data_IF_906573126717
#
_entry.id   IF_906573126717
#
_cell.length_a   1.000
_cell.length_b   1.000
_cell.length_c   1.000
_cell.angle_alpha   90.00
_cell.angle_beta   90.00
_cell.angle_gamma   90.00
#
_symmetry.space_group_name_H-M   'P 1'
#
loop_
_entity.id
_entity.type
_entity.pdbx_description
1 polymer ?
#
# COMPACT_ATOMS: atom_id res chain seq x y z
N UNK A 1 -8.62 13.62 -55.03
CA UNK A 1 -10.36 14.07 -55.12
C UNK A 1 -10.52 14.36 -53.29
N UNK A 2 -10.14 16.00 -53.27
CA UNK A 2 -10.11 15.74 -51.99
C UNK A 2 -11.97 16.15 -51.56
N UNK A 3 -12.36 15.41 -50.59
CA UNK A 3 -13.59 15.81 -50.11
C UNK A 3 -13.59 16.78 -49.40
N UNK A 4 -14.56 18.11 -50.13
CA UNK A 4 -14.92 19.30 -49.35
C UNK A 4 -15.22 19.14 -48.21
N UNK A 5 -14.53 19.22 -47.08
CA UNK A 5 -15.38 19.08 -45.96
C UNK A 5 -16.48 20.39 -45.42
N UNK A 6 -17.34 19.90 -44.87
CA UNK A 6 -18.23 20.93 -45.16
C UNK A 6 -17.95 22.46 -44.12
N UNK A 7 -17.67 23.52 -43.88
CA UNK A 7 -17.41 24.67 -43.17
C UNK A 7 -18.02 24.55 -42.15
N UNK A 8 -19.18 24.33 -41.78
CA UNK A 8 -19.90 23.91 -40.41
C UNK A 8 -18.83 23.06 -39.25
N UNK A 9 -18.35 21.94 -39.96
CA UNK A 9 -17.58 20.87 -39.51
C UNK A 9 -16.53 21.75 -38.64
N UNK A 10 -15.54 22.06 -39.60
CA UNK A 10 -14.41 23.14 -39.46
C UNK A 10 -14.62 24.30 -37.91
N UNK A 11 -15.78 24.94 -38.19
CA UNK A 11 -16.27 25.97 -37.13
C UNK A 11 -16.45 25.32 -35.99
N UNK A 12 -16.91 23.68 -35.77
CA UNK A 12 -17.23 23.16 -34.79
C UNK A 12 -15.76 22.77 -33.99
N UNK A 13 -14.66 22.12 -34.95
CA UNK A 13 -13.51 21.77 -34.22
C UNK A 13 -12.97 22.62 -33.92
N UNK A 14 -13.16 24.36 -34.59
CA UNK A 14 -12.05 25.54 -33.95
C UNK A 14 -13.12 25.90 -32.72
N UNK A 15 -14.37 25.69 -32.77
CA UNK A 15 -14.74 26.01 -31.37
C UNK A 15 -14.67 25.18 -30.17
N UNK A 16 -14.82 24.20 -30.53
CA UNK A 16 -14.43 22.69 -29.94
C UNK A 16 -12.48 22.98 -28.62
N UNK A 17 -11.74 23.09 -30.10
CA UNK A 17 -10.25 23.52 -29.45
C UNK A 17 -10.10 24.72 -28.77
N UNK A 18 -10.80 25.96 -29.28
CA UNK A 18 -11.05 26.77 -28.42
C UNK A 18 -11.22 26.98 -26.61
N UNK A 19 -12.38 26.07 -26.68
CA UNK A 19 -12.85 25.56 -25.47
C UNK A 19 -12.18 24.61 -24.69
N UNK A 20 -11.15 23.60 -25.53
CA UNK A 20 -10.25 23.10 -24.67
C UNK A 20 -9.03 23.87 -23.77
N UNK A 21 -8.51 24.92 -25.24
CA UNK A 21 -7.60 25.61 -24.72
C UNK A 21 -7.93 26.37 -23.43
N UNK A 22 -9.21 27.50 -23.39
CA UNK A 22 -9.71 28.13 -22.47
C UNK A 22 -9.18 27.54 -20.97
N UNK A 23 -10.15 26.36 -21.03
CA UNK A 23 -10.17 25.18 -20.30
C UNK A 23 -8.71 25.05 -19.39
N UNK A 24 -7.47 24.95 -20.05
CA UNK A 24 -6.31 24.40 -19.29
C UNK A 24 -5.65 26.03 -19.39
N UNK A 25 -5.80 26.97 -20.25
CA UNK A 25 -5.54 28.60 -19.62
C UNK A 25 -6.06 28.66 -18.56
N UNK A 26 -7.50 28.93 -18.14
CA UNK A 26 -8.06 29.84 -17.30
C UNK A 26 -7.94 28.72 -16.13
N UNK A 27 -6.93 27.87 -15.88
CA UNK A 27 -7.48 26.12 -15.14
C UNK A 27 -7.43 26.89 -13.61
N UNK A 28 -8.34 27.03 -12.81
CA UNK A 28 -8.23 27.67 -11.24
C UNK A 28 -7.65 26.68 -10.35
N UNK A 29 -6.37 26.52 -10.66
CA UNK A 29 -5.33 25.39 -9.52
C UNK A 29 -5.30 25.22 -8.20
N UNK A 30 -5.34 26.69 -7.60
CA UNK A 30 -5.27 27.38 -6.71
C UNK A 30 -7.04 26.51 -5.30
N UNK A 31 -8.08 27.04 -6.45
CA UNK A 31 -9.18 26.28 -5.78
C UNK A 31 -9.92 25.41 -6.06
N UNK A 32 -9.18 24.64 -7.06
CA UNK A 32 -9.22 23.39 -7.01
C UNK A 32 -8.32 22.25 -6.20
N UNK A 33 -7.28 22.81 -6.06
CA UNK A 33 -5.84 22.26 -4.88
C UNK A 33 -7.01 22.59 -3.19
N UNK A 34 -7.40 23.83 -2.94
CA UNK A 34 -8.40 24.11 -1.64
C UNK A 34 -9.51 22.78 -1.53
N UNK A 35 -10.44 23.44 -2.39
CA UNK A 35 -11.31 22.24 -2.94
C UNK A 35 -11.41 20.65 -2.27
N UNK A 36 -9.99 20.17 -2.67
CA UNK A 36 -9.52 18.59 -3.04
C UNK A 36 -9.10 18.77 -1.59
N UNK A 37 -8.38 19.01 -1.14
CA UNK A 37 -7.63 19.54 0.14
C UNK A 37 -8.97 19.41 1.33
N UNK A 38 -9.39 20.31 1.36
CA UNK A 38 -10.59 21.01 2.51
C UNK A 38 -11.86 19.55 2.44
N UNK A 39 -12.40 19.06 0.81
CA UNK A 39 -12.73 17.98 0.85
C UNK A 39 -12.41 16.30 1.61
N UNK A 40 -11.04 16.59 1.45
CA UNK A 40 -10.21 15.29 1.66
C UNK A 40 -10.05 15.14 3.35
N UNK A 41 -9.71 16.36 4.19
CA UNK A 41 -9.32 16.68 5.62
C UNK A 41 -10.80 16.54 6.37
N UNK A 42 -12.10 16.82 5.83
CA UNK A 42 -13.81 16.76 6.46
C UNK A 42 -13.26 15.61 6.22
N UNK A 43 -13.46 14.40 5.52
CA UNK A 43 -13.83 12.93 5.17
C UNK A 43 -12.86 12.03 6.22
N UNK A 44 -11.69 12.42 6.04
CA UNK A 44 -10.86 11.51 7.40
C UNK A 44 -10.44 12.59 8.43
N UNK A 45 -10.95 12.40 9.90
CA UNK A 45 -10.34 13.10 11.02
C UNK A 45 -9.20 12.65 11.18
N UNK A 46 -8.61 11.47 10.65
CA UNK A 46 -7.08 11.15 11.30
C UNK A 46 -5.99 11.06 10.21
N UNK A 47 -6.69 11.52 8.93
CA UNK A 47 -5.49 11.76 7.79
C UNK A 47 -5.48 12.94 7.18
N UNK A 48 -4.50 13.62 6.98
CA UNK A 48 -4.76 14.97 6.18
C UNK A 48 -3.38 14.81 4.81
N UNK A 49 -4.32 15.80 3.97
CA UNK A 49 -3.81 15.67 2.52
C UNK A 49 -3.22 16.95 2.83
N UNK A 50 -1.52 17.31 1.94
CA UNK A 50 -1.51 18.29 1.18
C UNK A 50 -1.05 18.05 -0.19
N UNK A 51 -0.91 19.33 -1.07
CA UNK A 51 -1.11 19.05 -2.34
C UNK A 51 -0.53 20.53 -3.13
N UNK A 52 0.87 19.76 -3.40
CA UNK A 52 1.93 21.33 -4.14
C UNK A 52 0.76 21.99 -5.02
N UNK A 53 0.79 21.28 -6.04
CA UNK A 53 0.23 22.11 -7.32
C UNK A 53 -0.72 21.24 -7.89
N UNK A 54 -1.73 21.73 -8.74
CA UNK A 54 -3.15 20.83 -9.44
C UNK A 54 -3.13 21.42 -11.20
N UNK A 55 -3.04 20.29 -11.62
CA UNK A 55 -3.01 20.90 -13.10
C UNK A 55 -3.77 20.18 -13.71
N UNK A 56 -4.68 20.49 -15.10
CA UNK A 56 -5.47 19.72 -15.76
C UNK A 56 -4.54 18.84 -16.65
N UNK A 57 -5.54 17.57 -16.40
CA UNK A 57 -5.07 16.53 -17.73
C UNK A 57 -5.73 15.63 -18.48
N UNK A 58 -5.20 15.97 -19.61
CA UNK A 58 -6.30 15.45 -21.12
C UNK A 58 -6.86 14.16 -20.90
N UNK A 59 -7.88 13.78 -21.50
CA UNK A 59 -8.93 14.68 -21.90
C UNK A 59 -9.65 15.70 -20.99
N UNK A 60 -9.88 14.81 -19.79
CA UNK A 60 -10.52 15.90 -18.73
C UNK A 60 -10.07 15.05 -17.31
N UNK A 61 -9.18 15.31 -17.02
CA UNK A 61 -8.94 14.83 -15.53
C UNK A 61 -8.54 16.20 -14.95
N UNK A 62 -7.25 15.56 -13.38
CA UNK A 62 -6.54 16.00 -12.25
C UNK A 62 -5.48 15.41 -12.80
N UNK A 63 -4.49 16.09 -12.65
CA UNK A 63 -3.06 16.12 -11.99
C UNK A 63 -2.45 16.81 -11.08
N UNK A 64 -2.64 15.79 -9.88
CA UNK A 64 -1.84 16.38 -8.78
C UNK A 64 -0.35 16.38 -8.42
N UNK A 65 0.40 17.27 -8.19
CA UNK A 65 1.93 17.08 -7.65
C UNK A 65 2.34 17.54 -6.39
N UNK A 66 2.67 16.66 -5.75
CA UNK A 66 4.04 16.17 -4.67
C UNK A 66 2.56 16.27 -3.80
N UNK A 67 2.04 15.28 -3.54
CA UNK A 67 0.91 15.17 -2.71
C UNK A 67 1.55 14.19 -1.69
N UNK A 68 1.03 14.65 0.21
CA UNK A 68 1.39 13.84 0.91
C UNK A 68 0.10 13.50 1.89
N UNK A 69 0.39 12.37 2.37
CA UNK A 69 -0.36 11.93 3.70
C UNK A 69 -0.03 11.93 4.57
N UNK A 70 -0.32 12.35 6.03
CA UNK A 70 0.13 12.64 6.84
C UNK A 70 -0.94 12.61 7.99
N UNK A 71 -0.47 11.17 8.99
CA UNK A 71 -1.41 11.25 10.07
C UNK A 71 -0.50 11.75 11.22
N UNK A 72 -1.21 12.44 12.07
CA UNK A 72 -0.84 13.41 13.06
C UNK A 72 -0.15 14.50 12.22
N UNK A 73 1.39 13.96 12.83
CA UNK A 73 2.70 15.17 12.35
C UNK A 73 3.93 14.12 11.36
N UNK A 74 3.33 12.87 11.19
CA UNK A 74 4.01 11.85 10.58
C UNK A 74 3.78 11.59 9.33
N UNK A 75 4.56 11.64 8.80
CA UNK A 75 4.42 11.37 6.88
C UNK A 75 3.97 9.87 6.12
N UNK A 76 2.63 9.15 6.27
CA UNK A 76 2.23 8.18 6.16
C UNK A 76 3.26 8.07 4.28
N UNK A 77 3.01 8.51 3.42
CA UNK A 77 2.75 8.33 1.92
C UNK A 77 3.19 9.97 1.24
N UNK A 78 4.37 9.31 0.31
CA UNK A 78 4.41 10.63 -0.11
C UNK A 78 4.28 10.41 -1.50
N UNK A 79 3.73 11.34 -2.84
CA UNK A 79 4.06 10.68 -4.18
C UNK A 79 4.23 12.03 -5.04
N UNK A 80 5.11 11.78 -6.23
CA UNK A 80 5.34 12.81 -6.74
C UNK A 80 4.39 13.56 -7.69
N UNK A 81 3.49 12.19 -8.30
CA UNK A 81 2.18 13.32 -8.69
C UNK A 81 1.30 12.07 -8.72
N UNK A 82 -0.24 11.89 -8.93
CA UNK A 82 -1.50 11.47 -9.26
C UNK A 82 -2.57 12.14 -10.39
N UNK A 83 -2.39 11.32 -11.39
CA UNK A 83 -3.57 11.89 -12.20
C UNK A 83 -4.74 10.78 -12.21
N UNK A 84 -6.29 11.37 -11.93
CA UNK A 84 -7.29 10.96 -12.13
C UNK A 84 -7.85 11.56 -13.38
N UNK A 85 -8.46 10.39 -13.59
CA UNK A 85 -9.25 10.49 -15.10
C UNK A 85 -10.70 10.62 -15.21
N UNK A 86 -11.90 10.54 -14.96
CA UNK A 86 -13.11 10.47 -15.07
C UNK A 86 -13.46 9.62 -16.41
N UNK A 87 -14.44 8.37 -15.96
CA UNK A 87 -15.05 7.64 -17.03
C UNK A 87 -16.05 9.01 -17.53
N UNK A 88 -16.02 9.88 -19.09
CA UNK A 88 -17.01 10.79 -19.36
C UNK A 88 -18.23 10.10 -19.39
N UNK A 89 -18.81 8.55 -20.14
CA UNK A 89 -20.10 8.08 -20.01
C UNK A 89 -20.44 8.35 -18.34
N UNK A 90 -19.52 8.13 -17.52
CA UNK A 90 -20.17 7.36 -16.07
C UNK A 90 -20.92 8.58 -15.59
N UNK A 91 -20.14 9.96 -15.74
CA UNK A 91 -20.73 10.92 -15.18
C UNK A 91 -22.07 11.50 -15.33
N UNK A 92 -23.11 10.89 -16.53
CA UNK A 92 -24.01 10.72 -16.91
C UNK A 92 -25.01 9.84 -16.12
N UNK A 93 -24.55 8.72 -15.58
CA UNK A 93 -25.00 7.56 -15.02
C UNK A 93 -25.08 7.78 -13.12
N UNK A 94 -25.77 7.36 -12.35
CA UNK A 94 -25.77 7.18 -11.09
C UNK A 94 -24.44 6.37 -10.52
N UNK A 95 -23.46 6.08 -11.52
CA UNK A 95 -22.17 4.91 -10.60
C UNK A 95 -21.14 6.08 -11.81
N UNK A 96 -20.50 6.68 -10.63
CA UNK A 96 -19.70 7.27 -11.26
C UNK A 96 -18.18 6.21 -11.32
N UNK A 97 -17.39 6.45 -12.32
CA UNK A 97 -16.02 6.01 -12.67
C UNK A 97 -15.03 6.65 -12.89
N UNK A 98 -13.99 6.40 -12.19
CA UNK A 98 -12.72 7.11 -12.28
C UNK A 98 -11.20 5.93 -12.29
N UNK A 99 -10.46 6.61 -12.63
CA UNK A 99 -9.16 6.08 -13.20
C UNK A 99 -7.79 6.75 -12.52
N UNK A 100 -7.14 6.56 -11.82
CA UNK A 100 -5.97 7.01 -10.67
C UNK A 100 -4.97 6.49 -11.49
N UNK A 101 -3.89 6.71 -11.53
CA UNK A 101 -2.35 6.49 -11.84
C UNK A 101 -1.31 7.67 -10.73
N UNK A 102 -0.58 6.93 -9.94
CA UNK A 102 0.49 7.71 -9.06
C UNK A 102 1.79 7.36 -9.11
N UNK A 103 2.12 7.98 -9.09
CA UNK A 103 3.96 7.68 -9.36
C UNK A 103 4.86 7.79 -7.54
N UNK A 104 5.02 7.50 -7.11
CA UNK A 104 5.79 7.09 -5.79
C UNK A 104 6.90 5.94 -5.68
N UNK A 105 7.82 6.47 -5.30
CA UNK A 105 8.95 5.60 -4.71
C UNK A 105 9.33 4.56 -5.97
N UNK A 106 10.35 5.22 -6.87
CA UNK A 106 10.40 4.89 -7.88
C UNK A 106 9.26 3.93 -8.47
N UNK A 107 8.00 3.54 -8.11
CA UNK A 107 6.77 2.53 -8.51
C UNK A 107 5.70 3.39 -9.13
N UNK A 108 4.63 2.13 -9.70
CA UNK A 108 3.29 3.09 -10.27
C UNK A 108 2.18 2.39 -9.42
N UNK A 109 1.71 3.29 -8.85
CA UNK A 109 -0.04 2.98 -8.55
C UNK A 109 -0.95 2.88 -9.27
N UNK A 110 -1.45 2.53 -9.48
CA UNK A 110 -2.62 2.56 -10.80
C UNK A 110 -3.95 1.48 -10.54
N UNK A 111 -4.93 2.36 -10.89
CA UNK A 111 -6.40 1.55 -10.51
C UNK A 111 -7.53 2.42 -11.04
N UNK A 112 -8.92 1.69 -10.95
CA UNK A 112 -10.02 2.37 -10.89
C UNK A 112 -11.18 2.52 -9.47
N UNK A 113 -11.35 3.37 -9.48
CA UNK A 113 -12.71 3.67 -8.54
C UNK A 113 -14.07 4.21 -9.09
N UNK A 114 -14.84 3.11 -8.21
CA UNK A 114 -16.59 3.55 -8.12
C UNK A 114 -17.31 4.42 -7.29
N UNK A 115 -17.80 4.96 -7.16
CA UNK A 115 -18.86 5.57 -5.87
C UNK A 115 -20.20 5.89 -6.98
N UNK A 116 -21.32 5.77 -5.71
CA UNK A 116 -22.39 5.88 -6.37
C UNK A 116 -22.93 7.58 -6.17
N UNK A 117 -23.38 8.42 -7.05
CA UNK A 117 -23.17 10.28 -6.87
C UNK A 117 -24.07 10.57 -5.45
N UNK A 118 -25.17 9.82 -5.60
CA UNK A 118 -25.97 10.36 -4.56
C UNK A 118 -25.69 10.00 -3.11
N UNK A 119 -24.70 9.00 -3.18
CA UNK A 119 -24.49 8.29 -1.62
C UNK A 119 -23.17 8.05 -1.65
N UNK A 120 -22.27 9.04 -1.86
CA UNK A 120 -20.76 8.93 -2.51
C UNK A 120 -19.73 8.21 -0.71
N UNK A 121 -20.49 7.81 0.02
CA UNK A 121 -19.83 7.80 1.72
C UNK A 121 -20.17 6.34 1.67
N UNK A 122 -21.24 5.41 1.03
CA UNK A 122 -21.73 4.30 1.50
C UNK A 122 -21.32 3.47 0.45
N UNK A 123 -21.21 3.43 -0.70
CA UNK A 123 -20.69 2.81 -1.53
C UNK A 123 -19.34 3.53 -2.78
N UNK A 124 -18.51 3.03 -1.88
CA UNK A 124 -16.75 3.07 -2.94
C UNK A 124 -16.34 1.49 -3.04
N UNK A 125 -16.09 1.68 -4.73
CA UNK A 125 -15.29 0.33 -4.71
C UNK A 125 -13.68 0.58 -5.27
N UNK A 126 -12.78 0.64 -5.15
CA UNK A 126 -11.44 0.69 -5.26
C UNK A 126 -10.62 -0.25 -5.62
N UNK A 127 -10.12 -1.16 -7.16
CA UNK A 127 -9.07 -1.75 -7.72
C UNK A 127 -8.04 -1.44 -7.80
N UNK A 128 -6.91 -1.79 -7.23
CA UNK A 128 -5.95 -0.90 -7.58
C UNK A 128 -4.36 -1.97 -7.74
N UNK A 129 -3.72 -1.68 -8.29
CA UNK A 129 -2.19 -2.72 -8.36
C UNK A 129 -1.03 -1.72 -8.11
N UNK A 130 0.11 -2.48 -7.54
CA UNK A 130 1.31 -1.35 -7.18
C UNK A 130 2.39 -1.99 -7.71
N UNK A 131 3.27 -1.34 -8.73
CA UNK A 131 4.55 -2.52 -8.82
C UNK A 131 5.55 -1.96 -9.13
N UNK A 132 6.52 -2.11 -8.66
CA UNK A 132 7.80 -1.80 -8.70
C UNK A 132 8.32 -0.84 -7.57
N UNK A 133 7.62 -0.66 -6.29
CA UNK A 133 7.62 0.19 -5.39
C UNK A 133 8.87 -0.01 -4.51
N UNK A 134 10.08 0.39 -4.52
CA UNK A 134 11.07 0.34 -3.79
C UNK A 134 10.52 0.68 -1.99
N UNK A 135 10.43 0.07 -1.42
CA UNK A 135 10.15 -0.29 0.19
C UNK A 135 10.98 0.74 0.69
N UNK A 136 12.22 1.02 1.02
CA UNK A 136 13.45 1.15 1.40
C UNK A 136 12.79 3.28 1.60
N UNK A 137 12.04 3.39 0.54
CA UNK A 137 11.79 5.00 0.69
C UNK A 137 10.52 5.21 1.22
N UNK A 138 9.48 4.50 1.54
CA UNK A 138 8.32 4.39 2.05
C UNK A 138 8.63 5.01 3.96
N UNK A 139 8.41 6.29 3.62
CA UNK A 139 8.72 6.74 5.34
C UNK A 139 8.08 5.88 6.60
N UNK A 140 6.71 5.49 6.08
CA UNK A 140 5.96 5.02 7.31
C UNK A 140 6.86 3.16 7.66
N UNK A 141 7.11 2.77 6.61
CA UNK A 141 7.81 1.65 6.59
C UNK A 141 8.49 1.36 7.48
N UNK A 142 9.56 2.46 8.30
CA UNK A 142 10.28 2.53 9.00
C UNK A 142 10.32 2.85 10.20
N UNK A 143 9.03 3.94 10.03
CA UNK A 143 8.00 4.73 11.42
C UNK A 143 7.52 3.40 12.17
N UNK A 144 6.58 2.40 11.21
CA UNK A 144 5.89 1.73 11.64
C UNK A 144 6.38 0.28 11.81
N UNK A 145 7.61 -0.09 11.36
CA UNK A 145 8.24 -1.30 11.77
C UNK A 145 9.79 -1.14 12.71
N UNK A 146 9.91 -0.01 12.96
CA UNK A 146 11.00 0.37 13.87
C UNK A 146 12.45 0.23 12.91
N UNK A 147 12.30 -0.47 11.93
CA UNK A 147 13.17 -1.40 11.16
C UNK A 147 13.93 -0.78 9.68
N UNK A 148 14.88 -1.03 9.55
CA UNK A 148 15.07 -1.17 7.84
C UNK A 148 14.50 -2.28 7.09
N UNK A 149 13.71 -2.06 6.19
CA UNK A 149 12.61 -3.12 5.49
C UNK A 149 13.37 -2.56 4.29
N UNK A 150 13.78 -3.14 2.90
CA UNK A 150 14.57 -3.24 1.77
C UNK A 150 13.67 -4.05 0.88
N UNK A 151 13.58 -3.79 -0.09
CA UNK A 151 13.04 -4.48 -1.30
C UNK A 151 12.05 -4.58 -2.48
N UNK A 152 11.60 -4.68 -3.70
CA UNK A 152 10.43 -3.97 -4.75
C UNK A 152 8.99 -4.75 -4.28
N UNK A 153 8.62 -4.06 -3.96
CA UNK A 153 6.65 -4.23 -3.69
C UNK A 153 6.02 -3.70 -4.86
N UNK A 154 5.06 -5.51 -5.11
CA UNK A 154 4.47 -5.27 -6.21
C UNK A 154 3.02 -6.02 -5.23
N UNK A 155 2.03 -5.95 -5.85
CA UNK A 155 0.50 -6.57 -5.91
C UNK A 155 -0.43 -5.47 -6.35
N UNK A 156 -1.96 -6.26 -5.56
CA UNK A 156 -2.86 -5.07 -5.71
C UNK A 156 -3.58 -4.93 -4.55
N UNK A 157 -4.48 -4.73 -4.82
CA UNK A 157 -5.82 -4.47 -3.64
C UNK A 157 -6.89 -3.85 -3.67
N UNK A 158 -8.21 -4.21 -3.31
CA UNK A 158 -9.33 -4.28 -3.66
C UNK A 158 -10.24 -3.22 -2.38
N UNK A 159 -10.29 -2.24 -2.59
CA UNK A 159 -11.15 -1.91 -1.44
C UNK A 159 -12.78 -1.39 -0.96
N UNK A 160 -13.77 -2.01 -0.44
CA UNK A 160 -15.42 -1.90 -0.40
C UNK A 160 -15.43 -0.87 0.56
N UNK A 161 -16.03 0.00 0.61
CA UNK A 161 -16.92 0.45 1.85
C UNK A 161 -18.33 0.06 1.53
N UNK A 162 -18.56 -0.62 2.53
CA UNK A 162 -20.45 -0.76 3.13
C UNK A 162 -20.25 -0.40 3.94
N UNK A 163 -21.99 0.20 4.16
CA UNK A 163 -22.92 1.07 4.95
C UNK A 163 -22.71 0.16 6.51
N UNK A 164 -22.83 -1.00 5.84
CA UNK A 164 -23.25 -1.95 7.43
C UNK A 164 -21.62 -2.62 8.02
N UNK A 165 -20.76 -2.95 6.77
CA UNK A 165 -19.72 -3.89 7.57
C UNK A 165 -19.17 -2.74 7.62
N UNK A 166 -18.77 -1.49 7.44
CA UNK A 166 -17.45 -0.26 7.39
C UNK A 166 -16.29 -0.54 5.96
N UNK A 167 -15.50 -0.12 5.73
CA UNK A 167 -14.33 -0.24 4.90
C UNK A 167 -13.18 -1.52 5.41
N UNK A 168 -13.41 -2.07 4.31
CA UNK A 168 -12.54 -2.92 4.16
C UNK A 168 -11.40 -3.24 3.09
N UNK A 169 -10.31 -3.76 3.26
CA UNK A 169 -9.58 -3.87 2.18
C UNK A 169 -8.87 -5.49 1.85
N UNK A 170 -8.78 -5.66 0.72
CA UNK A 170 -7.88 -6.86 0.28
C UNK A 170 -7.10 -6.37 0.03
N UNK A 171 -5.76 -7.43 0.23
CA UNK A 171 -4.44 -6.34 -0.26
C UNK A 171 -3.45 -8.19 -0.35
N UNK A 172 -2.71 -8.10 -2.00
CA UNK A 172 -2.19 -9.50 -2.15
C UNK A 172 -0.98 -8.67 -2.85
N UNK A 173 0.49 -9.05 -1.91
CA UNK A 173 1.72 -8.23 -2.54
C UNK A 173 2.65 -9.23 -2.37
N UNK A 174 3.44 -9.11 -3.10
CA UNK A 174 5.23 -9.63 -3.23
C UNK A 174 6.33 -8.42 -3.03
N UNK A 175 6.68 -9.18 -2.20
CA UNK A 175 8.33 -8.38 -2.06
C UNK A 175 9.82 -9.12 -2.46
N UNK A 176 10.40 -8.97 -3.43
CA UNK A 176 11.70 -9.42 -3.81
C UNK A 176 12.81 -8.97 -3.55
N UNK A 177 13.40 -9.64 -3.59
CA UNK A 177 15.29 -8.98 -3.56
C UNK A 177 15.42 -7.92 -2.45
N UNK A 178 14.80 -8.45 -0.75
CA UNK A 178 14.98 -7.35 -0.02
C UNK A 178 15.62 -8.08 1.46
N UNK A 179 15.90 -7.28 2.60
CA UNK A 179 16.66 -7.27 3.68
C UNK A 179 15.95 -6.67 4.71
N UNK A 180 15.91 -7.07 5.92
CA UNK A 180 15.21 -6.89 7.29
C UNK A 180 15.96 -6.93 8.51
N UNK A 181 16.02 -5.98 8.84
CA UNK A 181 17.23 -5.69 9.74
C UNK A 181 16.21 -6.52 11.03
N UNK A 182 17.59 -7.16 11.73
CA UNK A 182 16.64 -7.71 13.43
C UNK A 182 16.66 -7.09 14.58
N UNK A 183 15.79 -7.00 15.06
CA UNK A 183 15.63 -6.28 16.68
C UNK A 183 16.63 -6.36 17.35
N UNK A 184 17.35 -7.79 17.74
CA UNK A 184 18.85 -7.84 18.40
C UNK A 184 18.81 -9.09 17.24
N UNK A 185 20.95 -8.61 16.95
CA UNK A 185 21.21 -10.15 16.64
C UNK A 185 20.94 -10.93 16.61
N UNK A 186 21.15 -12.00 15.68
CA UNK A 186 20.60 -13.57 16.00
C UNK A 186 21.98 -14.05 15.77
N UNK A 187 22.94 -14.87 16.08
CA UNK A 187 24.02 -15.71 15.69
C UNK A 187 24.91 -14.55 14.87
N UNK A 188 24.93 -13.01 15.39
CA UNK A 188 26.03 -12.43 14.74
C UNK A 188 25.38 -12.03 13.28
N UNK A 189 24.20 -12.78 12.94
CA UNK A 189 23.21 -11.62 12.16
C UNK A 189 22.33 -10.84 12.34
N UNK A 190 22.99 -9.16 12.01
CA UNK A 190 22.33 -8.62 11.90
C UNK A 190 21.25 -7.73 11.20
N UNK A 191 21.16 -8.98 10.24
CA UNK A 191 20.20 -8.76 8.79
C UNK A 191 19.65 -9.62 8.51
N UNK A 192 18.38 -10.24 8.18
CA UNK A 192 17.73 -11.13 7.18
C UNK A 192 17.26 -11.18 5.60
N UNK A 193 18.47 -11.35 5.09
CA UNK A 193 18.52 -11.27 3.49
C UNK A 193 16.63 -12.33 3.19
N UNK A 194 16.39 -12.09 2.26
CA UNK A 194 15.09 -13.14 1.39
C UNK A 194 15.15 -12.80 -0.10
N UNK A 195 14.39 -13.45 -0.90
CA UNK A 195 14.41 -13.64 -2.46
C UNK A 195 13.01 -13.28 -2.40
N UNK A 196 11.94 -13.81 -1.47
CA UNK A 196 10.78 -13.14 -1.65
C UNK A 196 9.90 -13.41 -0.49
N UNK A 197 8.77 -12.50 -0.35
CA UNK A 197 8.04 -12.71 0.66
C UNK A 197 6.40 -11.90 0.46
N UNK A 198 5.69 -13.58 -0.17
CA UNK A 198 4.15 -13.66 -0.07
C UNK A 198 3.15 -12.93 0.74
N UNK A 199 2.31 -12.32 0.70
CA UNK A 199 1.04 -11.74 1.79
C UNK A 199 0.25 -12.03 1.21
N UNK A 200 -1.16 -12.74 1.87
CA UNK A 200 -2.13 -11.86 1.48
C UNK A 200 -3.00 -11.96 2.62
N UNK A 201 -3.67 -10.60 2.61
CA UNK A 201 -3.91 -9.73 3.86
C UNK A 201 -5.57 -9.13 3.83
N UNK A 202 -6.37 -8.99 4.86
CA UNK A 202 -7.84 -8.44 4.78
C UNK A 202 -7.24 -6.86 5.67
N UNK A 203 -7.84 -6.06 5.75
CA UNK A 203 -7.52 -4.75 6.68
C UNK A 203 -9.32 -4.19 6.62
N UNK A 204 -9.23 -4.08 8.09
CA UNK A 204 -11.43 -3.99 8.12
C UNK A 204 -11.23 -3.39 9.67
N UNK A 205 -12.42 -2.66 10.10
CA UNK A 205 -12.26 -2.37 11.37
C UNK A 205 -11.36 -3.12 12.90
N UNK A 206 -10.58 -1.77 12.53
CA UNK A 206 -9.24 -2.16 13.00
C UNK A 206 -8.53 -3.22 13.45
N UNK A 207 -8.46 -4.31 12.37
CA UNK A 207 -8.52 -5.56 12.52
C UNK A 207 -6.89 -5.87 10.98
N UNK A 208 -6.25 -6.36 11.14
CA UNK A 208 -5.67 -6.95 9.81
C UNK A 208 -5.39 -7.99 10.08
N UNK A 209 -5.95 -9.12 9.27
CA UNK A 209 -6.17 -10.45 9.28
C UNK A 209 -5.22 -10.94 7.83
N UNK A 210 -3.79 -11.67 8.63
CA UNK A 210 -2.25 -11.85 7.65
C UNK A 210 -3.32 -13.84 7.08
N UNK A 211 -4.37 -13.87 6.11
CA UNK A 211 -4.66 -14.75 5.80
C UNK A 211 -3.70 -15.70 4.81
N UNK A 212 -2.46 -15.34 4.79
CA UNK A 212 -0.97 -16.24 4.55
C UNK A 212 -0.02 -15.31 4.25
N UNK A 213 1.41 -15.60 4.99
CA UNK A 213 2.26 -14.54 4.52
C UNK A 213 3.57 -15.67 4.43
N UNK A 214 4.19 -16.10 3.21
CA UNK A 214 5.09 -16.81 3.18
C UNK A 214 6.46 -16.17 3.18
N UNK A 215 7.56 -16.01 3.33
CA UNK A 215 8.80 -16.12 3.68
C UNK A 215 9.96 -16.78 3.09
N UNK A 216 10.51 -16.73 1.76
CA UNK A 216 11.80 -17.51 1.74
C UNK A 216 13.35 -16.66 1.80
N UNK A 217 13.88 -16.99 2.80
CA UNK A 217 14.60 -16.25 3.34
C UNK A 217 15.85 -17.22 3.07
N UNK A 218 17.21 -16.44 3.13
CA UNK A 218 18.45 -17.60 2.71
C UNK A 218 18.97 -18.35 4.60
N UNK A 219 18.63 -17.55 5.53
CA UNK A 219 19.00 -18.75 6.55
C UNK A 219 17.49 -19.53 7.12
N UNK A 220 16.32 -19.19 6.30
CA UNK A 220 15.34 -19.85 6.69
C UNK A 220 14.24 -19.53 6.04
N UNK A 221 12.73 -20.46 5.53
CA UNK A 221 11.78 -20.37 4.99
C UNK A 221 10.60 -20.08 5.72
N UNK A 222 10.04 -19.13 5.99
CA UNK A 222 8.79 -19.08 6.97
C UNK A 222 7.36 -18.80 6.11
N UNK A 223 6.56 -19.15 6.87
CA UNK A 223 4.33 -19.29 7.11
C UNK A 223 4.70 -18.38 8.13
N UNK A 224 3.38 -17.52 8.32
CA UNK A 224 2.76 -16.44 9.02
C UNK A 224 1.01 -16.28 8.75
N UNK A 225 0.67 -16.72 9.46
CA UNK A 225 -1.09 -16.17 9.68
C UNK A 225 -1.29 -15.82 11.06
N UNK A 226 -2.45 -15.22 10.70
CA UNK A 226 -3.33 -14.65 12.02
C UNK A 226 -3.88 -12.92 11.96
N UNK A 227 -3.94 -12.64 13.30
CA UNK A 227 -4.48 -11.66 13.98
C UNK A 227 -4.35 -10.33 14.43
N UNK A 228 -4.19 -9.23 13.65
CA UNK A 228 -2.95 -8.00 14.59
C UNK A 228 -4.02 -7.39 14.87
N UNK A 229 -4.62 -6.69 16.36
CA UNK A 229 -5.64 -5.99 16.40
C UNK A 229 -4.94 -4.41 16.30
N UNK A 230 -5.22 -3.67 15.31
CA UNK A 230 -4.88 -2.24 14.78
C UNK A 230 -5.08 -1.18 16.40
N UNK A 231 -3.96 -0.63 17.18
CA UNK A 231 -3.94 0.42 18.10
C UNK A 231 -3.85 1.58 17.54
N UNK A 232 -4.07 3.10 17.84
CA UNK A 232 -3.56 3.94 18.16
C UNK A 232 -2.61 3.95 19.67
N UNK A 233 -1.20 4.74 19.58
CA UNK A 233 -0.45 4.23 18.23
C UNK A 233 -0.40 2.89 18.09
N UNK A 234 -0.17 2.96 16.41
CA UNK A 234 0.64 1.74 15.94
C UNK A 234 1.23 0.40 16.53
N UNK A 235 2.34 0.92 16.95
CA UNK A 235 3.35 0.36 17.55
C UNK A 235 2.65 -0.70 18.84
N UNK A 236 1.15 -0.04 19.74
CA UNK A 236 0.94 -0.64 20.00
C UNK A 236 0.03 -1.92 19.99
N UNK A 237 -0.38 -1.85 18.71
CA UNK A 237 -1.05 -3.00 17.96
C UNK A 237 -1.09 -4.53 18.33
N UNK A 238 -2.02 -5.50 18.86
CA UNK A 238 -1.98 -6.73 19.51
C UNK A 238 -1.69 -7.71 18.43
N UNK A 239 -0.75 -8.39 18.84
CA UNK A 239 -0.21 -9.48 17.79
C UNK A 239 -0.77 -10.68 18.16
N UNK A 240 -1.41 -11.58 17.43
CA UNK A 240 -2.06 -12.82 17.59
C UNK A 240 -1.54 -13.68 16.08
N UNK A 241 -0.09 -14.13 16.11
CA UNK A 241 0.72 -14.81 14.71
C UNK A 241 1.05 -16.20 15.00
N UNK A 242 0.24 -17.00 14.49
CA UNK A 242 1.11 -18.18 13.90
C UNK A 242 2.34 -18.38 12.86
N UNK A 243 3.14 -18.95 13.48
CA UNK A 243 4.18 -19.22 12.55
C UNK A 243 4.62 -20.48 12.17
N UNK A 244 5.27 -21.05 11.23
CA UNK A 244 6.24 -22.48 10.84
C UNK A 244 7.44 -21.62 10.24
N UNK A 245 8.54 -22.10 10.94
CA UNK A 245 9.63 -21.78 10.14
C UNK A 245 10.54 -22.96 9.96
N UNK A 246 10.85 -23.12 8.87
CA UNK A 246 11.74 -24.26 8.15
C UNK A 246 13.28 -23.91 7.88
N UNK A 247 14.17 -24.13 8.74
CA UNK A 247 15.56 -23.50 8.89
C UNK A 247 16.61 -24.25 7.63
N UNK A 248 17.16 -23.58 7.28
CA UNK A 248 18.03 -24.53 6.09
C UNK A 248 18.82 -25.32 6.65
N UNK A 249 19.48 -26.27 6.25
CA UNK A 249 20.40 -27.08 7.03
C UNK A 249 22.05 -26.54 7.44
N UNK A 250 22.72 -25.52 6.43
CA UNK A 250 23.80 -24.77 6.61
C UNK A 250 23.53 -23.89 7.78
N UNK A 251 22.23 -23.07 7.60
CA UNK A 251 22.05 -22.69 8.95
C UNK A 251 22.02 -23.07 10.65
N UNK A 252 21.52 -24.48 10.38
CA UNK A 252 21.63 -25.15 11.36
C UNK A 252 23.03 -25.91 11.81
N UNK A 253 23.65 -25.89 10.96
CA UNK A 253 25.36 -26.69 11.27
C UNK A 253 25.93 -25.21 11.35
N UNK A 254 25.84 -24.03 11.24
CA UNK A 254 26.67 -22.84 11.53
C UNK A 254 25.87 -22.50 13.53
N UNK A 255 25.05 -22.37 13.58
CA UNK A 255 24.27 -22.49 14.99
C UNK A 255 24.64 -23.47 15.88
N UNK A 256 24.89 -25.01 14.98
CA UNK A 256 25.54 -25.91 16.19
C UNK A 256 27.42 -26.03 16.15
N UNK A 257 27.78 -25.30 15.35
CA UNK A 257 29.33 -24.87 15.92
C UNK A 257 29.34 -23.75 16.73
N UNK A 258 28.37 -22.77 17.04
CA UNK A 258 28.52 -21.36 17.80
C UNK A 258 28.18 -21.54 19.01
N UNK A 259 27.27 -22.47 19.52
CA UNK A 259 26.28 -22.81 20.66
C UNK A 259 26.95 -23.97 21.33
N UNK A 260 27.12 -23.71 23.18
CA UNK A 260 26.93 -25.17 23.80
C UNK A 260 26.15 -25.92 23.19
N UNK A 261 25.79 -27.00 23.00
CA UNK A 261 25.05 -27.85 22.66
C UNK A 261 24.11 -28.22 23.42
N UNK A 262 23.97 -27.53 25.06
CA UNK A 262 23.12 -27.43 26.11
C UNK A 262 22.10 -26.42 26.00
N UNK A 263 22.28 -25.70 25.14
CA UNK A 263 21.40 -24.28 25.11
C UNK A 263 20.11 -24.46 24.23
N UNK A 264 20.27 -25.31 23.25
CA UNK A 264 19.05 -25.21 22.25
C UNK A 264 18.38 -26.68 22.60
N UNK A 265 17.24 -26.70 22.55
CA UNK A 265 16.13 -27.86 22.52
C UNK A 265 16.87 -28.90 21.62
N UNK A 266 17.12 -29.72 21.82
CA UNK A 266 17.10 -31.04 20.74
C UNK A 266 16.78 -31.17 19.98
N UNK A 267 15.25 -31.03 20.20
CA UNK A 267 14.14 -30.87 19.31
C UNK A 267 14.38 -29.77 18.55
N UNK A 268 15.11 -28.87 18.24
CA UNK A 268 15.18 -27.95 16.93
C UNK A 268 15.59 -28.53 15.99
N UNK A 269 16.86 -28.97 16.10
CA UNK A 269 17.91 -29.94 15.52
C UNK A 269 17.43 -31.20 14.87
N UNK A 270 15.97 -31.74 15.83
CA UNK A 270 15.60 -33.04 14.96
C UNK A 270 14.29 -32.75 14.30
N UNK A 271 13.70 -31.57 14.65
CA UNK A 271 12.51 -31.46 13.58
C UNK A 271 12.54 -30.45 12.61
N UNK A 272 12.52 -30.93 11.10
CA UNK A 272 12.99 -29.93 10.12
C UNK A 272 12.19 -28.59 10.44
N UNK A 273 11.13 -28.63 11.24
CA UNK A 273 9.73 -27.35 11.47
C UNK A 273 9.64 -27.43 12.56
N UNK A 274 10.23 -25.92 12.62
CA UNK A 274 9.95 -25.14 13.98
C UNK A 274 8.09 -24.01 14.36
N UNK A 275 7.01 -24.37 15.04
CA UNK A 275 6.31 -24.14 15.17
C UNK A 275 5.97 -22.84 15.85
N UNK A 276 6.15 -21.53 15.75
CA UNK A 276 6.05 -20.69 16.65
C UNK A 276 4.70 -19.70 16.92
N UNK A 277 4.50 -19.29 18.06
CA UNK A 277 3.30 -18.34 18.46
C UNK A 277 3.91 -16.86 18.52
N UNK A 278 3.29 -15.53 18.24
CA UNK A 278 3.93 -14.57 18.40
C UNK A 278 2.37 -13.56 19.04
N UNK A 279 2.98 -13.34 20.43
CA UNK A 279 1.89 -12.78 20.55
C UNK A 279 2.58 -11.27 21.23
N UNK A 280 1.62 -10.18 21.75
CA UNK A 280 2.52 -9.21 23.17
C UNK A 280 2.25 -7.61 21.61
N UNK A 281 2.85 -6.88 21.60
CA UNK A 281 2.88 -6.04 20.62
C UNK A 281 3.25 -5.59 19.47
N UNK A 282 3.47 -4.72 18.58
CA UNK A 282 4.23 -4.75 17.29
C UNK A 282 5.93 -4.00 17.96
N UNK A 283 5.70 -3.48 18.97
CA UNK A 283 7.08 -3.12 19.87
C UNK A 283 7.53 -4.08 20.50
N UNK A 284 6.85 -4.60 21.13
CA UNK A 284 7.43 -5.38 22.28
C UNK A 284 6.66 -7.05 21.42
N UNK A 285 7.12 -7.75 20.48
CA UNK A 285 6.71 -9.15 20.22
C UNK A 285 7.09 -10.17 21.02
N UNK A 286 6.19 -11.02 21.59
CA UNK A 286 6.70 -11.74 22.76
C UNK A 286 6.61 -13.32 21.63
N UNK A 287 7.45 -14.34 21.36
CA UNK A 287 7.83 -15.60 20.90
C UNK A 287 7.62 -16.78 21.48
N UNK A 288 7.02 -17.62 21.46
CA UNK A 288 6.91 -18.95 21.88
C UNK A 288 6.96 -20.03 21.28
N UNK A 289 7.70 -21.29 21.23
CA UNK A 289 7.89 -22.46 20.68
C UNK A 289 6.91 -23.49 21.03
N UNK A 290 6.33 -24.28 20.10
CA UNK A 290 4.52 -24.76 20.15
C UNK A 290 5.26 -26.50 19.81
#
# INVERSE_FOLDING_TARGET
MMKNTPKWLLYSIYVLVAIVFFIYYLFPSDKIKNYVTSGFNKLNRNINISIDHVSPAFPLGLKLYKVNFYHMDNTLLETEQIKIVPNLLSLFRSKVIFFFKAKAYMGILEGKGEFIKNRPDQHVVIDGKFSKINIKEIPAVKQFIGRNLTGILEGNFTYHNDEKLGGTSEVRCVISDGEIELLKPVFKLENISFSKIEAEMTIGNQRLKVKRCIINAIPMDGNVSGLINLREPFEQSDLRLLGVIKPNQEFLAELGKGLPTNLLPKEIFSKRVVRIRIYGTLDEPRFFLD
#
